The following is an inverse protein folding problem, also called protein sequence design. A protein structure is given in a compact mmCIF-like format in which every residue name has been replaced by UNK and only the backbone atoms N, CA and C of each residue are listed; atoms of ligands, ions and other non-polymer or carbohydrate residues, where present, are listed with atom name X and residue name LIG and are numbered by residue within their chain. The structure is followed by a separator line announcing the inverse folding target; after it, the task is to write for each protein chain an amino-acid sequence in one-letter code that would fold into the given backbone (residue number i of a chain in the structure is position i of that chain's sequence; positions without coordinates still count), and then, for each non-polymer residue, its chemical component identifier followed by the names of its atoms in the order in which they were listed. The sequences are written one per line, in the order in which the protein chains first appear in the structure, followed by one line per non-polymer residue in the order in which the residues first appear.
data_IF_321008025694
#
_entry.id   IF_321008025694
#
_cell.length_a   1.000
_cell.length_b   1.000
_cell.length_c   1.000
_cell.angle_alpha   90.00
_cell.angle_beta   90.00
_cell.angle_gamma   90.00
#
_symmetry.space_group_name_H-M   'P 1'
#
loop_
_entity.id
_entity.type
_entity.pdbx_description
1 polymer ?
#
# COMPACT_ATOMS: atom_id res chain seq x y z
N UNK A 1 52.01 19.51 -4.87
CA UNK A 1 51.48 18.14 -4.24
C UNK A 1 50.48 18.28 -2.98
N UNK A 2 49.42 18.94 -3.17
CA UNK A 2 48.82 18.74 -1.78
C UNK A 2 47.42 18.75 -2.54
N UNK A 3 46.91 17.62 -1.10
CA UNK A 3 45.52 16.52 -1.39
C UNK A 3 44.54 17.68 -0.93
N UNK A 4 42.80 17.42 -1.21
CA UNK A 4 41.89 17.88 -0.94
C UNK A 4 41.20 16.93 -0.06
N UNK A 5 41.24 16.98 1.09
CA UNK A 5 40.36 16.72 2.27
C UNK A 5 39.05 16.77 1.92
N UNK A 6 38.51 15.52 1.95
CA UNK A 6 36.67 15.43 1.83
C UNK A 6 36.47 15.85 3.16
N UNK A 7 35.42 16.76 3.57
CA UNK A 7 34.37 16.62 4.47
C UNK A 7 32.97 17.89 4.16
N UNK A 8 32.41 17.12 3.39
CA UNK A 8 30.97 17.63 2.87
C UNK A 8 29.87 17.44 4.14
N UNK A 9 29.96 18.63 4.97
CA UNK A 9 28.90 18.57 5.70
C UNK A 9 27.40 18.44 5.56
N UNK A 10 26.91 17.80 6.39
CA UNK A 10 25.07 17.41 6.33
C UNK A 10 24.56 18.53 6.98
N UNK A 11 24.99 19.91 6.96
CA UNK A 11 23.92 20.84 7.48
C UNK A 11 23.31 21.73 6.94
N UNK A 12 22.22 21.24 5.61
CA UNK A 12 21.86 22.12 5.42
C UNK A 12 20.16 21.27 4.94
N UNK A 13 19.47 21.03 5.98
CA UNK A 13 17.94 20.62 5.77
C UNK A 13 17.54 21.41 6.24
N UNK A 14 16.41 22.30 5.84
CA UNK A 14 15.04 23.09 6.85
C UNK A 14 15.10 22.36 8.20
N UNK A 15 14.83 23.29 9.04
CA UNK A 15 14.83 23.02 10.50
C UNK A 15 13.47 22.19 10.50
N UNK A 16 12.57 22.22 9.82
CA UNK A 16 10.81 21.27 9.55
C UNK A 16 11.67 19.82 9.52
N UNK A 17 12.78 19.78 8.34
CA UNK A 17 12.72 18.52 7.85
C UNK A 17 13.56 17.65 9.19
N UNK A 18 14.33 18.32 10.19
CA UNK A 18 14.77 17.57 11.14
C UNK A 18 13.79 17.50 12.46
N UNK A 19 13.38 18.12 12.70
CA UNK A 19 11.63 17.36 13.72
C UNK A 19 11.14 16.61 13.07
N UNK A 20 11.18 16.25 11.68
CA UNK A 20 9.93 15.38 11.00
C UNK A 20 11.05 13.86 11.43
N UNK A 21 11.98 14.32 11.38
CA UNK A 21 12.91 12.66 11.24
C UNK A 21 12.56 12.70 12.56
N UNK A 22 13.07 13.42 13.33
CA UNK A 22 12.87 13.47 15.26
C UNK A 22 11.73 12.37 15.52
N UNK A 23 10.61 12.75 15.18
CA UNK A 23 9.41 12.22 15.23
C UNK A 23 9.03 10.98 15.28
N UNK A 24 9.50 10.48 13.84
CA UNK A 24 9.65 9.82 13.13
C UNK A 24 10.59 8.33 14.23
N UNK A 25 11.34 8.90 14.74
CA UNK A 25 12.42 8.29 15.82
C UNK A 25 11.96 7.48 16.77
N UNK A 26 11.04 8.62 17.36
CA UNK A 26 10.80 8.27 18.80
C UNK A 26 9.45 7.48 18.75
N UNK A 27 8.31 7.71 17.32
CA UNK A 27 7.27 6.86 17.01
C UNK A 27 7.72 5.12 17.06
N UNK A 28 8.57 5.08 16.66
CA UNK A 28 9.35 3.50 16.17
C UNK A 28 9.78 2.89 18.01
N UNK A 29 10.15 3.76 18.95
CA UNK A 29 10.40 3.45 19.89
C UNK A 29 9.07 3.12 21.05
N UNK A 30 8.47 3.84 20.86
CA UNK A 30 6.90 3.16 21.51
C UNK A 30 5.98 1.92 20.98
N UNK A 31 6.32 1.91 19.80
CA UNK A 31 5.80 0.69 19.33
C UNK A 31 6.61 -0.80 19.64
N UNK A 32 7.93 -0.65 19.45
CA UNK A 32 8.58 -1.56 20.74
C UNK A 32 8.07 -1.46 22.23
N UNK A 33 8.27 -0.86 22.27
CA UNK A 33 7.78 -0.75 24.43
C UNK A 33 6.82 -1.47 24.41
N UNK A 34 5.28 -1.55 23.33
CA UNK A 34 4.20 -1.66 23.48
C UNK A 34 3.88 -3.10 23.42
N UNK A 35 4.87 -3.83 22.47
CA UNK A 35 5.12 -5.34 22.23
C UNK A 35 5.56 -6.26 23.16
N UNK A 36 6.90 -5.43 24.14
CA UNK A 36 6.86 -6.15 25.27
C UNK A 36 6.35 -6.67 26.94
N UNK A 37 4.93 -5.95 26.74
CA UNK A 37 3.78 -6.49 28.09
C UNK A 37 2.51 -6.63 27.36
N UNK A 38 2.83 -7.82 27.41
CA UNK A 38 1.42 -8.87 27.44
C UNK A 38 1.97 -10.57 27.67
N UNK A 39 2.21 -10.42 28.80
CA UNK A 39 1.24 -11.29 29.68
C UNK A 39 2.04 -12.76 29.56
N UNK A 40 3.27 -13.18 30.93
CA UNK A 40 3.23 -14.13 31.10
C UNK A 40 1.98 -14.84 31.94
N UNK A 41 1.95 -15.97 31.63
CA UNK A 41 0.61 -16.96 32.21
C UNK A 41 1.42 -18.21 32.39
N UNK A 42 1.77 -18.60 33.63
CA UNK A 42 1.89 -20.17 34.03
C UNK A 42 1.30 -21.25 33.70
N UNK A 43 1.74 -22.50 33.23
CA UNK A 43 0.84 -23.69 33.16
C UNK A 43 2.23 -24.51 33.71
N UNK A 44 2.68 -25.23 34.97
CA UNK A 44 3.07 -26.03 35.79
C UNK A 44 2.67 -26.98 34.89
N UNK A 45 3.45 -28.08 34.49
CA UNK A 45 3.23 -29.30 34.17
C UNK A 45 4.95 -30.26 34.14
N UNK A 46 5.39 -30.56 35.05
CA UNK A 46 6.01 -32.05 35.52
C UNK A 46 6.31 -33.14 34.29
N UNK A 47 7.13 -33.17 33.77
CA UNK A 47 7.55 -34.91 32.82
C UNK A 47 8.70 -34.82 32.76
N UNK A 48 9.77 -35.21 33.61
CA UNK A 48 11.23 -36.36 33.29
C UNK A 48 11.12 -36.79 31.97
N UNK A 49 12.17 -36.44 31.33
CA UNK A 49 12.93 -37.90 30.60
C UNK A 49 13.75 -37.80 29.35
N UNK A 50 15.34 -38.22 29.76
CA UNK A 50 16.51 -38.52 28.92
C UNK A 50 16.62 -38.42 27.62
N UNK A 51 17.26 -37.70 26.80
CA UNK A 51 18.26 -38.19 25.52
C UNK A 51 19.14 -37.22 25.30
N UNK A 52 20.59 -37.75 25.45
CA UNK A 52 21.64 -37.11 24.94
C UNK A 52 21.90 -37.83 23.49
N UNK A 53 21.92 -36.31 22.80
CA UNK A 53 22.63 -37.17 21.39
C UNK A 53 23.52 -35.87 20.99
N UNK A 54 24.58 -35.70 20.65
CA UNK A 54 25.95 -34.67 20.10
C UNK A 54 26.21 -34.76 18.70
N UNK A 55 26.75 -33.97 18.30
CA UNK A 55 27.15 -34.60 16.61
C UNK A 55 26.58 -33.50 15.61
N UNK A 56 26.73 -32.71 14.79
CA UNK A 56 28.58 -32.17 14.58
C UNK A 56 28.00 -30.93 13.33
N UNK A 57 29.06 -30.25 13.43
CA UNK A 57 29.57 -29.75 12.08
C UNK A 57 29.18 -28.73 11.08
N UNK A 58 29.87 -27.85 10.61
CA UNK A 58 29.46 -27.16 9.54
C UNK A 58 28.62 -26.43 9.18
N UNK A 59 28.43 -24.73 8.42
CA UNK A 59 29.44 -24.40 7.62
C UNK A 59 29.35 -23.26 7.43
N UNK A 60 30.17 -22.21 6.77
CA UNK A 60 31.04 -21.18 5.96
C UNK A 60 29.65 -20.01 5.21
N UNK A 61 29.89 -18.50 5.58
CA UNK A 61 30.04 -17.57 4.64
C UNK A 61 29.43 -17.92 3.28
N UNK A 62 28.69 -17.47 2.65
CA UNK A 62 28.84 -16.11 1.44
C UNK A 62 27.66 -15.58 0.75
N UNK A 63 27.27 -14.26 0.55
CA UNK A 63 26.44 -14.19 0.46
C UNK A 63 25.64 -14.09 -0.88
N UNK A 64 24.47 -14.61 -1.31
CA UNK A 64 24.37 -14.38 -3.15
C UNK A 64 23.67 -13.08 -3.12
N UNK A 65 24.31 -12.10 -3.92
CA UNK A 65 23.74 -10.83 -4.90
C UNK A 65 22.48 -11.89 -5.40
N UNK A 66 21.24 -11.12 -5.01
CA UNK A 66 20.54 -11.35 -6.34
C UNK A 66 20.01 -10.09 -6.47
N UNK A 67 19.26 -10.04 -7.72
CA UNK A 67 18.08 -8.94 -8.05
C UNK A 67 17.54 -8.68 -7.11
N UNK A 68 17.80 -6.82 -7.40
CA UNK A 68 16.57 -6.23 -6.25
C UNK A 68 15.45 -6.35 -6.44
N UNK A 69 14.42 -7.05 -5.56
CA UNK A 69 13.52 -7.75 -6.21
C UNK A 69 12.59 -6.50 -5.38
N UNK A 70 11.45 -6.36 -5.87
CA UNK A 70 10.05 -5.84 -5.26
C UNK A 70 10.44 -5.96 -3.76
N UNK A 71 10.41 -4.73 -3.37
CA UNK A 71 10.71 -4.34 -1.61
C UNK A 71 8.91 -4.31 -1.19
N UNK A 72 8.05 -4.38 -2.00
CA UNK A 72 6.55 -4.15 -1.68
C UNK A 72 6.19 -5.59 -0.54
N UNK A 73 5.67 -5.59 0.70
CA UNK A 73 5.30 -6.34 1.21
C UNK A 73 4.11 -7.00 1.04
N UNK A 74 4.11 -8.47 0.91
CA UNK A 74 2.92 -9.45 0.43
C UNK A 74 1.59 -8.86 0.74
N UNK A 75 0.59 -9.15 0.02
CA UNK A 75 -0.37 -8.39 0.85
C UNK A 75 -1.39 -9.71 1.69
N UNK A 76 -1.43 -9.15 2.82
CA UNK A 76 -2.46 -9.89 4.37
C UNK A 76 -3.06 -10.97 3.67
N UNK A 77 -2.50 -12.38 3.64
CA UNK A 77 -3.26 -13.63 3.60
C UNK A 77 -4.50 -13.64 4.32
N UNK A 78 -5.58 -13.63 3.30
CA UNK A 78 -6.81 -13.65 4.10
C UNK A 78 -7.09 -14.89 4.72
N UNK A 79 -6.81 -14.88 6.63
CA UNK A 79 -7.15 -16.03 7.24
C UNK A 79 -8.99 -17.00 7.22
N UNK A 80 -9.28 -17.25 6.13
CA UNK A 80 -10.33 -17.71 5.44
C UNK A 80 -9.94 -18.44 4.41
N UNK A 81 -10.70 -19.35 4.17
CA UNK A 81 -11.53 -20.57 3.15
C UNK A 81 -11.50 -19.00 2.02
N UNK A 82 -10.93 -19.64 0.90
CA UNK A 82 -11.19 -19.09 -0.05
C UNK A 82 -12.68 -18.10 -0.60
N UNK A 83 -12.81 -17.17 -0.07
CA UNK A 83 -14.02 -16.96 -0.34
C UNK A 83 -14.01 -16.35 -1.80
N UNK A 84 -15.34 -16.26 -2.60
CA UNK A 84 -15.79 -15.99 -4.00
C UNK A 84 -15.86 -14.81 -3.79
N UNK A 85 -15.09 -13.76 -3.02
CA UNK A 85 -14.55 -12.22 -3.39
C UNK A 85 -13.24 -11.96 -3.50
N UNK A 86 -13.11 -12.33 -4.63
CA UNK A 86 -11.38 -11.82 -5.14
C UNK A 86 -11.20 -10.40 -5.91
N UNK A 87 -12.67 -9.17 -5.82
CA UNK A 87 -12.75 -8.66 -6.38
C UNK A 87 -13.45 -7.25 -5.35
N UNK A 88 -12.46 -6.20 -5.66
CA UNK A 88 -13.68 -5.16 -4.63
C UNK A 88 -13.01 -3.70 -5.85
N UNK A 89 -14.25 -2.51 -5.35
CA UNK A 89 -14.48 -1.44 -5.43
C UNK A 89 -14.12 -0.65 -4.70
N UNK A 90 -13.17 0.59 -5.58
CA UNK A 90 -13.00 1.69 -4.51
C UNK A 90 -13.14 2.80 -5.16
N UNK A 91 -13.86 4.03 -4.52
CA UNK A 91 -13.76 5.17 -5.02
C UNK A 91 -12.68 5.79 -5.53
N UNK A 92 -12.65 6.71 -6.72
CA UNK A 92 -11.35 7.53 -7.27
C UNK A 92 -11.83 8.51 -8.15
N UNK A 93 -11.16 9.66 -7.57
CA UNK A 93 -11.80 10.95 -8.40
C UNK A 93 -10.90 10.59 -9.86
N UNK A 94 -12.07 11.83 -10.70
CA UNK A 94 -11.91 11.67 -11.90
C UNK A 94 -10.24 11.93 -12.19
N UNK A 95 -9.71 13.25 -11.75
CA UNK A 95 -8.50 13.72 -11.96
C UNK A 95 -7.44 12.49 -11.69
N UNK A 96 -7.73 11.97 -10.71
CA UNK A 96 -6.90 10.83 -10.04
C UNK A 96 -7.09 9.47 -11.18
N UNK A 97 -7.92 9.27 -11.76
CA UNK A 97 -8.09 8.50 -12.94
C UNK A 97 -7.07 8.69 -13.96
N UNK A 98 -7.40 9.73 -14.43
CA UNK A 98 -6.60 10.75 -15.81
C UNK A 98 -5.31 10.58 -15.33
N UNK A 99 -4.75 11.28 -13.83
CA UNK A 99 -3.38 10.71 -13.48
C UNK A 99 -2.77 8.98 -13.63
N UNK A 100 -3.74 8.38 -13.77
CA UNK A 100 -3.51 7.02 -13.96
C UNK A 100 -3.17 6.60 -15.33
N UNK A 101 -4.12 6.84 -15.92
CA UNK A 101 -4.11 6.51 -17.28
C UNK A 101 -3.31 7.29 -18.39
N UNK A 102 -2.76 8.61 -17.60
CA UNK A 102 -1.88 9.04 -18.33
C UNK A 102 0.18 9.50 -17.71
N UNK A 103 -0.36 8.00 -16.93
CA UNK A 103 1.13 7.87 -16.38
C UNK A 103 1.73 8.39 -15.09
N UNK A 104 1.32 9.25 -14.97
CA UNK A 104 1.62 10.13 -13.98
C UNK A 104 1.61 10.13 -12.47
N UNK A 105 0.03 9.39 -12.36
CA UNK A 105 0.03 8.14 -11.10
C UNK A 105 0.32 6.98 -11.46
N UNK A 106 1.33 5.95 -11.00
CA UNK A 106 1.39 4.70 -10.87
C UNK A 106 0.78 3.90 -9.69
N UNK A 107 1.04 4.81 -8.09
CA UNK A 107 0.42 3.97 -7.21
C UNK A 107 -0.92 4.63 -6.93
N UNK A 108 -1.33 3.72 -5.96
CA UNK A 108 -3.15 4.11 -5.03
C UNK A 108 -2.33 4.13 -3.81
N UNK A 109 -2.68 5.44 -3.33
CA UNK A 109 -2.04 5.47 -1.36
C UNK A 109 -3.15 5.44 -1.05
N UNK A 110 -3.10 4.78 0.30
CA UNK A 110 -4.15 4.22 1.34
C UNK A 110 -3.46 4.27 2.68
N UNK A 111 -4.49 4.65 3.82
CA UNK A 111 -3.89 4.54 4.84
C UNK A 111 -4.28 3.42 5.55
N UNK A 112 -4.69 2.06 5.05
CA UNK A 112 -5.00 0.78 4.92
C UNK A 112 -4.48 0.15 3.91
N UNK A 113 -3.85 -1.06 3.86
CA UNK A 113 -3.80 -2.26 2.63
C UNK A 113 -5.26 -2.64 1.77
N UNK A 114 -5.37 -2.59 0.91
CA UNK A 114 -6.10 -2.72 -0.09
C UNK A 114 -6.34 -4.18 -0.10
N UNK A 115 -7.63 -4.91 0.18
CA UNK A 115 -7.94 -6.49 0.62
C UNK A 115 -7.65 -7.39 -0.49
N UNK A 116 -7.09 -6.66 -1.81
CA UNK A 116 -6.99 -8.17 -2.87
C UNK A 116 -6.40 -7.27 -4.44
N UNK A 117 -6.27 -8.28 -5.04
CA UNK A 117 -5.28 -7.27 -6.19
C UNK A 117 -6.32 -6.99 -7.42
N UNK A 118 -7.26 -7.31 -7.52
CA UNK A 118 -8.57 -7.13 -8.51
C UNK A 118 -9.51 -5.85 -8.25
N UNK A 119 -9.14 -4.80 -8.75
CA UNK A 119 -9.67 -3.38 -8.50
C UNK A 119 -10.39 -2.75 -9.24
N UNK A 120 -11.90 -3.07 -8.89
CA UNK A 120 -12.77 -2.35 -9.92
C UNK A 120 -12.52 -0.70 -9.36
N UNK A 121 -12.84 0.64 -10.35
CA UNK A 121 -12.39 1.87 -10.09
C UNK A 121 -14.10 2.65 -10.40
N UNK A 122 -14.87 3.03 -9.21
CA UNK A 122 -15.61 3.53 -9.84
C UNK A 122 -15.03 5.05 -9.35
N UNK A 123 -15.08 6.17 -10.69
CA UNK A 123 -14.91 7.40 -10.79
C UNK A 123 -16.21 8.25 -10.13
N UNK A 124 -15.56 9.04 -9.13
CA UNK A 124 -16.19 10.07 -8.32
C UNK A 124 -17.52 11.04 -9.53
N UNK A 125 -18.32 11.66 -8.72
CA UNK A 125 -18.81 13.08 -9.65
C UNK A 125 -17.42 13.79 -10.73
N UNK A 126 -17.83 14.49 -11.80
CA UNK A 126 -19.07 14.22 -12.37
C UNK A 126 -19.26 12.74 -13.00
N UNK A 127 -18.30 11.40 -13.23
CA UNK A 127 -18.87 10.68 -13.90
C UNK A 127 -19.76 9.90 -13.13
N UNK A 128 -19.87 9.39 -12.08
CA UNK A 128 -20.20 8.58 -11.16
C UNK A 128 -20.91 7.18 -10.92
N UNK A 129 -20.09 6.51 -12.03
CA UNK A 129 -19.85 5.16 -12.61
C UNK A 129 -18.73 4.25 -12.45
N UNK A 130 -18.58 3.31 -12.37
CA UNK A 130 -17.58 2.51 -12.71
C UNK A 130 -17.43 2.44 -14.16
N UNK A 131 -16.44 2.47 -14.20
CA UNK A 131 -15.85 2.57 -15.75
C UNK A 131 -14.27 1.91 -16.19
N UNK A 132 -13.51 1.34 -14.75
CA UNK A 132 -12.30 0.70 -14.92
C UNK A 132 -11.92 -0.40 -14.14
N UNK A 133 -10.88 -0.87 -14.67
CA UNK A 133 -10.60 -2.89 -13.68
C UNK A 133 -9.19 -2.31 -13.56
N UNK A 134 -8.63 -2.33 -12.60
CA UNK A 134 -6.94 -2.25 -12.46
C UNK A 134 -6.54 -3.37 -11.38
N UNK A 135 -5.46 -3.95 -12.05
CA UNK A 135 -5.09 -5.12 -10.88
C UNK A 135 -3.68 -4.34 -10.42
N UNK A 136 -3.59 -4.12 -9.10
CA UNK A 136 -2.55 -4.13 -8.59
C UNK A 136 -1.49 -5.31 -7.87
N UNK A 137 -0.40 -4.45 -7.34
CA UNK A 137 0.50 -5.18 -6.50
C UNK A 137 0.55 -4.76 -5.27
N UNK A 138 1.06 -6.14 -4.68
CA UNK A 138 1.17 -5.76 -3.15
C UNK A 138 1.49 -4.77 -2.27
N UNK A 139 1.19 -4.14 -1.13
CA UNK A 139 1.70 -2.90 -1.01
C UNK A 139 2.43 -2.75 -0.54
N UNK A 140 3.38 -1.71 -0.75
CA UNK A 140 5.04 -0.75 -0.05
C UNK A 140 4.84 -0.21 0.90
N UNK A 141 5.45 0.29 1.86
CA UNK A 141 5.34 0.91 2.92
C UNK A 141 6.32 2.25 2.48
N UNK A 142 6.46 3.24 3.04
CA UNK A 142 7.37 4.54 2.78
C UNK A 142 9.12 3.61 2.72
N UNK A 143 9.73 4.49 1.80
CA UNK A 143 10.92 3.61 1.93
C UNK A 143 11.05 2.51 0.75
N UNK A 144 9.78 1.91 0.76
CA UNK A 144 9.58 0.56 -0.39
C UNK A 144 9.37 0.68 -1.78
N UNK A 145 9.43 1.95 -2.16
CA UNK A 145 8.71 1.84 -3.38
C UNK A 145 10.25 2.16 -4.46
N UNK A 146 10.81 1.36 -5.06
CA UNK A 146 11.61 1.37 -6.21
C UNK A 146 12.60 2.57 -6.87
N UNK A 147 13.40 2.40 -6.54
CA UNK A 147 14.37 3.65 -7.37
C UNK A 147 13.81 4.28 -8.38
N UNK A 148 13.58 3.60 -9.32
CA UNK A 148 12.94 3.98 -10.90
C UNK A 148 12.01 4.59 -11.05
N UNK A 149 11.07 4.38 -9.98
CA UNK A 149 9.45 5.14 -9.94
C UNK A 149 9.21 6.42 -8.66
N UNK A 150 10.83 6.59 -8.67
CA UNK A 150 11.01 8.19 -7.70
C UNK A 150 10.75 9.03 -8.76
N UNK A 151 11.07 9.03 -9.83
CA UNK A 151 11.38 10.22 -10.47
C UNK A 151 9.80 11.18 -10.64
N UNK A 152 8.62 10.04 -10.21
CA UNK A 152 7.38 10.70 -9.61
C UNK A 152 7.07 11.34 -8.62
N UNK A 153 7.05 12.62 -8.61
CA UNK A 153 7.32 13.33 -7.39
C UNK A 153 5.93 13.11 -5.94
N UNK A 154 5.18 12.69 -6.61
CA UNK A 154 4.00 12.13 -5.50
C UNK A 154 4.90 10.62 -4.72
N UNK A 155 5.69 9.68 -5.94
CA UNK A 155 5.88 8.66 -5.07
C UNK A 155 7.10 8.92 -4.09
N UNK A 156 8.14 9.81 -4.31
CA UNK A 156 9.17 10.24 -3.63
C UNK A 156 8.61 11.13 -2.37
N UNK A 157 7.25 11.59 -2.81
CA UNK A 157 7.07 12.07 -1.43
C UNK A 157 6.57 11.08 -0.78
N UNK A 158 5.66 10.02 -1.19
CA UNK A 158 5.28 8.82 -0.58
C UNK A 158 7.00 8.03 0.74
N UNK A 159 7.70 7.62 -0.50
CA UNK A 159 8.79 7.03 -0.10
C UNK A 159 9.32 7.84 1.50
N UNK A 160 9.90 9.15 1.11
CA UNK A 160 10.29 10.07 2.58
C UNK A 160 9.37 10.36 3.72
N UNK A 161 8.13 9.21 3.48
CA UNK A 161 7.35 9.60 4.37
C UNK A 161 6.12 10.97 4.60
N UNK A 162 6.21 11.34 3.13
CA UNK A 162 5.72 13.06 3.41
C UNK A 162 4.14 13.14 2.71
N UNK A 163 3.54 11.90 2.23
CA UNK A 163 2.65 11.53 1.54
C UNK A 163 1.57 11.93 2.25
N UNK A 164 0.85 13.06 2.03
CA UNK A 164 -0.40 13.16 3.20
C UNK A 164 -0.83 14.56 2.48
N UNK A 165 -2.11 14.91 2.82
CA UNK A 165 -2.67 16.02 2.95
C UNK A 165 -2.33 17.06 4.55
N UNK A 166 -1.87 17.92 4.51
CA UNK A 166 -1.95 18.81 5.89
C UNK A 166 -3.28 19.19 5.72
N UNK A 167 -4.44 18.32 6.48
CA UNK A 167 -5.31 19.15 6.88
C UNK A 167 -5.37 19.96 7.99
N UNK A 168 -6.19 21.76 7.02
CA UNK A 168 -6.29 22.54 8.35
C UNK A 168 -7.10 22.16 9.37
N UNK A 169 -6.51 23.45 10.34
CA UNK A 169 -6.99 23.00 11.87
C UNK A 169 -8.58 23.67 11.53
N UNK A 170 -9.47 22.36 11.95
CA UNK A 170 -10.92 22.75 12.15
C UNK A 170 -11.05 22.80 13.65
N UNK A 171 -10.32 23.97 14.09
CA UNK A 171 -10.66 24.22 15.37
C UNK A 171 -9.71 24.04 16.78
N UNK A 172 -9.30 24.85 16.97
CA UNK A 172 -8.12 24.66 17.99
C UNK A 172 -7.29 23.16 18.48
N UNK A 173 -7.37 22.10 16.94
CA UNK A 173 -6.83 21.09 17.49
C UNK A 173 -5.13 20.96 16.54
N UNK A 174 -4.11 20.46 16.98
CA UNK A 174 -3.18 20.40 16.03
C UNK A 174 -3.30 19.92 15.24
N UNK A 175 -2.60 20.46 13.97
CA UNK A 175 -2.34 20.33 12.84
C UNK A 175 -2.56 18.52 12.53
N UNK A 176 -3.37 17.51 12.10
CA UNK A 176 -3.23 16.32 12.15
C UNK A 176 -2.82 16.19 10.33
N UNK A 177 -1.43 15.63 9.98
CA UNK A 177 -0.57 15.30 8.85
C UNK A 177 -1.59 13.71 8.60
N UNK A 178 -2.45 13.73 7.70
CA UNK A 178 -3.08 12.36 6.95
C UNK A 178 -2.07 11.56 6.76
N UNK A 179 -1.58 10.71 7.12
CA UNK A 179 -0.38 10.08 6.34
C UNK A 179 -0.86 8.93 5.71
N UNK A 180 -0.55 8.35 4.61
CA UNK A 180 -0.93 7.22 3.57
C UNK A 180 0.27 6.34 4.20
N UNK A 181 0.06 5.04 4.78
CA UNK A 181 0.91 3.79 4.97
C UNK A 181 1.16 3.28 4.21
N UNK A 182 0.82 2.97 2.41
CA UNK A 182 0.66 1.83 1.74
C UNK A 182 0.44 2.60 0.20
N UNK A 183 1.03 2.13 -0.63
CA UNK A 183 0.96 2.24 -2.09
C UNK A 183 0.55 1.31 -2.78
N UNK A 184 -0.27 0.96 -3.66
CA UNK A 184 -0.42 -0.39 -4.39
C UNK A 184 0.18 0.30 -6.03
N UNK A 185 1.11 -0.47 -6.67
CA UNK A 185 1.53 0.06 -7.62
C UNK A 185 0.06 -0.55 -8.25
N UNK A 186 -0.23 0.31 -9.57
CA UNK A 186 -1.06 -0.27 -10.65
C UNK A 186 -0.22 -1.00 -11.48
N UNK A 187 -0.44 -2.06 -12.05
CA UNK A 187 0.45 -2.73 -13.06
C UNK A 187 -0.72 -2.78 -14.53
N UNK A 188 -1.87 -2.72 -14.29
CA UNK A 188 -2.82 -3.33 -15.47
C UNK A 188 -4.11 -2.19 -15.08
N UNK A 189 -4.28 -1.35 -16.14
CA UNK A 189 -5.57 -0.70 -16.55
C UNK A 189 -6.72 -1.36 -17.32
N UNK A 190 -7.77 -1.76 -17.29
CA UNK A 190 -8.75 -2.37 -17.75
C UNK A 190 -9.81 -1.66 -18.08
N UNK A 191 -10.63 -0.81 -19.53
CA UNK A 191 -11.82 -0.55 -19.65
C UNK A 191 -12.45 -1.05 -19.88
N UNK A 192 -13.81 -0.59 -19.28
CA UNK A 192 -15.21 -1.13 -19.52
C UNK A 192 -15.79 -0.30 -21.00
N UNK A 193 -16.26 -1.18 -21.92
CA UNK A 193 -17.16 -0.55 -23.17
C UNK A 193 -18.14 -0.14 -22.44
N UNK A 194 -18.92 -0.36 -21.56
CA UNK A 194 -20.35 0.48 -21.10
C UNK A 194 -20.05 0.94 -19.46
N UNK A 195 -20.06 2.27 -19.32
CA UNK A 195 -19.96 2.60 -18.00
C UNK A 195 -21.16 2.43 -16.66
N UNK A 196 -20.42 1.48 -15.81
CA UNK A 196 -22.25 1.06 -15.05
C UNK A 196 -22.13 2.19 -14.13
N UNK A 197 -22.76 3.22 -14.33
CA UNK A 197 -23.67 3.97 -13.24
C UNK A 197 -24.02 4.03 -11.77
N UNK A 198 -23.99 4.77 -10.65
CA UNK A 198 -24.14 3.86 -9.28
C UNK A 198 -25.34 3.58 -9.19
N UNK A 199 -26.62 3.96 -9.62
CA UNK A 199 -27.74 3.87 -9.53
C UNK A 199 -28.36 2.34 -10.17
N UNK A 200 -27.14 2.02 -11.53
CA UNK A 200 -27.66 0.54 -12.15
C UNK A 200 -26.83 -0.51 -10.95
N UNK A 201 -25.66 0.03 -10.28
CA UNK A 201 -25.23 -1.30 -9.61
C UNK A 201 -26.12 -1.55 -8.55
N UNK A 202 -26.42 -0.13 -7.52
CA UNK A 202 -27.56 -0.28 -6.65
C UNK A 202 -28.22 -1.06 -6.82
N UNK A 203 -29.58 -0.43 -8.30
CA UNK A 203 -30.40 -1.34 -8.44
C UNK A 203 -30.62 -3.06 -8.78
N UNK A 204 -29.15 -3.65 -8.96
CA UNK A 204 -28.53 -4.83 -9.37
C UNK A 204 -28.18 -5.58 -7.76
N UNK A 205 -28.17 -4.63 -6.74
CA UNK A 205 -27.73 -4.78 -5.32
C UNK A 205 -26.31 -5.37 -5.57
N UNK A 206 -25.64 -4.56 -6.09
CA UNK A 206 -24.15 -5.14 -6.36
C UNK A 206 -22.67 -4.11 -4.94
N UNK A 207 -23.60 -3.29 -5.27
CA UNK A 207 -23.17 -2.19 -3.69
C UNK A 207 -24.95 -1.38 -3.10
N UNK A 208 -24.33 -1.11 -2.03
CA UNK A 208 -24.92 -0.24 -1.12
C UNK A 208 -24.93 1.42 -1.77
N UNK A 209 -23.78 1.63 -2.46
CA UNK A 209 -23.33 3.21 -2.08
C UNK A 209 -22.11 3.96 -3.08
N UNK A 210 -21.87 4.51 -3.02
CA UNK A 210 -20.67 5.05 -3.47
C UNK A 210 -19.48 4.69 -2.14
N UNK A 211 -18.39 3.46 -2.41
CA UNK A 211 -17.54 3.21 -1.43
C UNK A 211 -16.84 4.39 -0.97
N UNK A 212 -16.77 4.15 0.58
CA UNK A 212 -15.82 5.42 1.49
C UNK A 212 -14.57 4.45 1.61
N UNK A 213 -14.73 3.68 1.48
CA UNK A 213 -13.45 2.50 1.99
C UNK A 213 -13.47 1.83 0.56
N UNK A 214 -13.72 0.62 0.73
CA UNK A 214 -14.29 -0.24 -0.44
C UNK A 214 -15.62 -1.13 -0.32
N UNK A 215 -16.10 -1.75 -0.98
CA UNK A 215 -17.12 -2.78 -1.52
C UNK A 215 -16.71 -4.03 -2.01
N UNK A 216 -16.66 -5.19 -1.96
CA UNK A 216 -16.54 -6.55 -2.30
C UNK A 216 -17.61 -6.66 -3.51
N UNK A 217 -17.24 -7.03 -4.25
CA UNK A 217 -17.97 -7.62 -5.63
C UNK A 217 -18.46 -9.40 -5.51
N UNK A 218 -19.39 -9.49 -5.98
CA UNK A 218 -19.71 -10.81 -6.02
C UNK A 218 -18.99 -11.21 -7.75
N UNK A 219 -18.29 -12.17 -7.48
CA UNK A 219 -17.63 -12.83 -8.99
C UNK A 219 -19.02 -13.71 -9.88
N UNK A 220 -19.88 -13.98 -9.21
CA UNK A 220 -21.11 -14.36 -10.18
C UNK A 220 -21.67 -13.35 -10.63
N UNK A 221 -21.87 -12.24 -10.62
CA UNK A 221 -22.13 -11.23 -10.73
C UNK A 221 -21.48 -10.14 -11.81
N UNK A 222 -20.44 -10.49 -12.16
CA UNK A 222 -19.21 -9.35 -12.52
C UNK A 222 -18.45 -10.51 -13.98
N UNK A 223 -18.99 -11.38 -13.65
CA UNK A 223 -18.57 -12.86 -14.37
C UNK A 223 -18.43 -11.86 -16.17
N UNK A 224 -19.90 -11.62 -16.55
CA UNK A 224 -19.86 -11.58 -18.34
C UNK A 224 -19.27 -9.70 -17.93
N UNK A 225 -19.39 -9.05 -17.28
CA UNK A 225 -18.79 -7.70 -17.44
C UNK A 225 -17.41 -7.53 -17.64
N UNK A 226 -16.58 -8.78 -17.02
CA UNK A 226 -15.33 -8.95 -17.37
C UNK A 226 -15.42 -9.51 -18.89
N UNK A 227 -16.23 -9.64 -19.17
CA UNK A 227 -15.84 -9.99 -21.14
C UNK A 227 -15.86 -8.58 -21.90
N UNK A 228 -16.69 -7.79 -21.44
CA UNK A 228 -16.55 -6.46 -21.81
C UNK A 228 -15.31 -5.63 -21.38
N UNK A 229 -14.36 -5.93 -20.68
CA UNK A 229 -12.68 -4.80 -20.93
C UNK A 229 -12.08 -4.91 -22.02
N UNK A 230 -11.47 -4.09 -22.05
CA UNK A 230 -10.58 -3.91 -23.24
C UNK A 230 -9.13 -2.98 -22.58
N UNK A 231 -7.77 -3.49 -22.71
CA UNK A 231 -6.91 -3.30 -21.77
C UNK A 231 -6.66 -2.07 -22.42
N UNK A 232 -6.34 -1.15 -21.18
CA UNK A 232 -5.35 0.40 -21.34
C UNK A 232 -4.11 0.41 -21.27
N UNK A 233 -3.95 0.93 -22.51
CA UNK A 233 -1.94 0.93 -22.87
C UNK A 233 -1.67 2.14 -21.85
N UNK A 234 -1.10 1.87 -20.79
CA UNK A 234 -0.39 2.41 -20.18
C UNK A 234 0.64 3.32 -20.79
N UNK A 235 0.80 4.72 -20.85
CA UNK A 235 2.46 5.25 -21.23
C UNK A 235 3.41 4.51 -20.17
N UNK A 236 4.43 3.72 -20.52
CA UNK A 236 5.35 3.47 -19.85
C UNK A 236 6.57 4.40 -19.36
#
# INVERSE_FOLDING_TARGET
MEKPSSSSSLSSLPLQQQDIRAYMMQSRKRKASSAAEVGTVETVNDNSDNGDIREDDENLNTPATGPVGDRCSPLPPSKSKPSSKSDFVISIYTRHVESILAGTKTYEFRKYPLPARDMWIYETAPVSAIRYYAVIAAPCRPGEIPEGDLHIERNRQFNDGLSGTLVPDKGNKKPRKEVNWYAHRVLEVWKLKEAMSLKALVEKGWIGGAPQKYAWLDMAKIFDVKAELSKVELPI
#
